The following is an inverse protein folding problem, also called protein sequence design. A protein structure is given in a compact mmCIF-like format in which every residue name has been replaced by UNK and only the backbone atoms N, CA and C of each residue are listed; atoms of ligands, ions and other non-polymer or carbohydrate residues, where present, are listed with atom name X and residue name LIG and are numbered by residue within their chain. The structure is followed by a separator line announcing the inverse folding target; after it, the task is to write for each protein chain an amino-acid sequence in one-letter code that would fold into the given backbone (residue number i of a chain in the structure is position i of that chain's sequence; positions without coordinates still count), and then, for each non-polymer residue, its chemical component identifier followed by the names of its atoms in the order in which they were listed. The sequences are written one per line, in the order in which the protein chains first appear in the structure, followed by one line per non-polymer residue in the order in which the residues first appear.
data_IF_725560784850
#
_entry.id   IF_725560784850
#
_cell.length_a   1.000
_cell.length_b   1.000
_cell.length_c   1.000
_cell.angle_alpha   90.00
_cell.angle_beta   90.00
_cell.angle_gamma   90.00
#
_symmetry.space_group_name_H-M   'P 1'
#
loop_
_entity.id
_entity.type
_entity.pdbx_description
1 polymer ?
#
# COMPACT_ATOMS: atom_id res chain seq x y z
N UNK A 1 -14.68 27.51 -44.27
CA UNK A 1 -15.09 27.96 -43.29
C UNK A 1 -16.56 27.14 -42.93
N UNK A 2 -16.89 26.21 -42.75
CA UNK A 2 -17.59 25.12 -42.16
C UNK A 2 -17.42 24.24 -40.93
N UNK A 3 -16.54 24.00 -40.71
CA UNK A 3 -15.56 23.29 -38.96
C UNK A 3 -16.01 24.37 -37.98
N UNK A 4 -16.00 25.46 -38.22
CA UNK A 4 -15.56 26.29 -37.12
C UNK A 4 -17.23 26.79 -36.62
N UNK A 5 -18.21 26.30 -37.30
CA UNK A 5 -19.41 26.18 -36.63
C UNK A 5 -20.20 25.26 -35.62
N UNK A 6 -19.44 24.09 -36.10
CA UNK A 6 -19.32 23.16 -34.66
C UNK A 6 -18.46 22.91 -33.64
N UNK A 7 -17.62 24.10 -33.00
CA UNK A 7 -16.89 23.68 -32.16
C UNK A 7 -17.23 24.58 -31.33
N UNK A 8 -18.29 25.72 -31.97
CA UNK A 8 -18.54 27.04 -30.81
C UNK A 8 -19.64 26.30 -30.13
N UNK A 9 -20.26 25.48 -29.82
CA UNK A 9 -20.99 24.88 -28.85
C UNK A 9 -20.87 23.75 -27.89
N UNK A 10 -19.27 23.46 -28.55
CA UNK A 10 -18.85 21.89 -27.54
C UNK A 10 -18.01 22.66 -26.62
N UNK A 11 -17.70 23.76 -26.59
CA UNK A 11 -16.69 24.86 -25.76
C UNK A 11 -17.82 25.46 -24.80
N UNK A 12 -19.11 25.49 -24.80
CA UNK A 12 -20.15 26.20 -24.20
C UNK A 12 -20.82 25.34 -22.76
N UNK A 13 -20.44 23.80 -23.05
CA UNK A 13 -21.23 22.56 -22.59
C UNK A 13 -20.31 21.96 -21.34
N UNK A 14 -18.42 22.31 -20.98
CA UNK A 14 -17.44 21.82 -20.48
C UNK A 14 -17.45 23.58 -19.22
N UNK A 15 -18.36 24.37 -19.24
CA UNK A 15 -18.41 25.32 -18.74
C UNK A 15 -19.04 25.58 -17.48
N UNK A 16 -20.14 24.65 -17.48
CA UNK A 16 -21.56 24.68 -16.59
C UNK A 16 -21.24 23.45 -15.18
N UNK A 17 -20.19 22.76 -15.58
CA UNK A 17 -20.44 22.03 -14.44
C UNK A 17 -19.36 22.14 -12.91
N UNK A 18 -18.77 23.11 -13.08
CA UNK A 18 -17.46 24.13 -11.97
C UNK A 18 -18.32 24.31 -10.73
N UNK A 19 -19.10 24.30 -10.43
CA UNK A 19 -19.42 24.74 -8.94
C UNK A 19 -20.15 23.53 -7.80
N UNK A 20 -19.44 23.15 -7.13
CA UNK A 20 -19.75 23.18 -5.98
C UNK A 20 -18.26 22.38 -5.04
N UNK A 21 -18.48 23.12 -3.80
CA UNK A 21 -17.60 22.74 -2.45
C UNK A 21 -15.74 22.32 -2.58
N UNK A 22 -15.25 23.28 -1.64
CA UNK A 22 -15.93 24.47 -0.42
C UNK A 22 -14.20 24.72 0.63
N UNK A 23 -14.01 26.18 0.81
CA UNK A 23 -13.23 26.76 1.55
C UNK A 23 -11.94 26.19 2.56
N UNK A 24 -11.08 25.97 2.37
CA UNK A 24 -9.99 26.11 2.78
C UNK A 24 -9.69 27.14 4.50
N UNK A 25 -8.70 26.82 5.14
CA UNK A 25 -7.63 27.40 5.90
C UNK A 25 -8.44 28.23 7.15
N UNK A 26 -8.12 27.69 8.30
CA UNK A 26 -7.94 28.39 9.30
C UNK A 26 -6.65 28.86 9.98
N UNK A 27 -5.91 29.72 9.43
CA UNK A 27 -5.28 31.16 9.95
C UNK A 27 -5.07 30.61 11.41
N UNK A 28 -4.09 30.46 12.53
CA UNK A 28 -3.36 31.13 13.43
C UNK A 28 -2.08 31.73 12.81
N UNK A 29 -2.12 32.58 13.22
CA UNK A 29 -0.54 33.27 13.21
C UNK A 29 0.16 33.06 15.16
N UNK A 30 1.08 32.73 15.16
CA UNK A 30 1.89 32.88 16.47
C UNK A 30 3.22 33.19 15.84
N UNK A 31 3.60 34.62 15.52
CA UNK A 31 5.36 35.36 15.36
C UNK A 31 5.27 35.17 16.88
N UNK A 32 6.31 34.63 17.45
CA UNK A 32 7.59 35.01 18.86
C UNK A 32 8.40 34.91 18.48
N UNK A 33 8.57 36.56 17.94
CA UNK A 33 10.45 36.40 18.34
C UNK A 33 11.23 36.10 19.95
N UNK A 34 12.35 35.51 19.72
CA UNK A 34 13.27 35.63 21.19
C UNK A 34 13.71 34.36 21.29
N UNK A 35 15.08 34.31 20.96
CA UNK A 35 15.99 33.77 22.00
C UNK A 35 16.23 32.63 22.32
N UNK A 36 17.82 32.16 22.44
CA UNK A 36 18.33 30.97 22.69
C UNK A 36 18.21 30.10 23.40
N UNK A 37 17.76 28.80 24.27
CA UNK A 37 17.41 28.22 24.99
C UNK A 37 18.32 26.73 24.40
N UNK A 38 19.29 26.34 24.92
CA UNK A 38 19.90 24.69 25.00
C UNK A 38 18.86 24.28 26.51
N UNK A 39 18.56 23.47 25.85
CA UNK A 39 18.26 22.06 26.59
C UNK A 39 18.22 20.69 25.77
N UNK A 40 19.44 19.98 26.24
CA UNK A 40 19.62 19.40 27.03
C UNK A 40 18.98 17.58 27.06
N UNK A 41 19.94 16.92 26.37
CA UNK A 41 19.13 15.64 26.17
C UNK A 41 18.53 15.17 27.85
N UNK A 42 17.70 14.29 27.74
CA UNK A 42 17.29 12.94 28.72
C UNK A 42 16.05 12.83 28.59
N UNK A 43 15.52 12.32 27.74
CA UNK A 43 14.11 11.91 27.71
C UNK A 43 14.95 9.88 28.03
N UNK A 44 14.70 9.11 29.15
CA UNK A 44 15.05 7.92 29.72
C UNK A 44 14.60 7.44 28.04
N UNK A 45 15.75 6.30 27.96
CA UNK A 45 15.62 4.83 27.39
C UNK A 45 14.34 4.25 28.26
N UNK A 46 13.36 4.05 28.02
CA UNK A 46 12.42 3.27 28.32
C UNK A 46 12.95 1.50 27.74
N UNK A 47 13.94 0.94 28.59
CA UNK A 47 14.00 -0.46 28.48
C UNK A 47 12.68 -1.35 27.74
N UNK A 48 12.52 -1.27 26.52
CA UNK A 48 11.73 -2.46 25.71
C UNK A 48 12.67 -4.09 26.12
N UNK A 49 12.28 -4.59 27.00
CA UNK A 49 12.07 -5.70 27.93
C UNK A 49 11.76 -6.78 26.45
N UNK A 50 12.64 -7.40 26.41
CA UNK A 50 12.22 -8.54 25.52
C UNK A 50 11.00 -9.36 26.38
N UNK A 51 10.30 -8.92 25.51
CA UNK A 51 8.32 -9.98 25.47
C UNK A 51 8.74 -10.97 24.13
N UNK A 52 9.80 -11.99 24.73
CA UNK A 52 9.59 -13.67 24.43
C UNK A 52 7.53 -13.62 23.90
N UNK A 53 7.30 -13.51 22.95
CA UNK A 53 6.29 -13.73 22.80
C UNK A 53 6.15 -14.50 21.55
N UNK A 54 6.39 -15.60 21.84
CA UNK A 54 6.09 -17.24 21.16
C UNK A 54 4.80 -17.27 21.53
N UNK A 55 3.84 -17.77 20.85
CA UNK A 55 2.52 -18.28 21.66
C UNK A 55 1.35 -17.22 21.41
N UNK A 56 0.37 -17.83 20.48
CA UNK A 56 -1.08 -17.71 20.05
C UNK A 56 -1.45 -16.93 19.26
N UNK A 57 -1.28 -16.86 18.22
CA UNK A 57 -1.75 -16.55 16.62
C UNK A 57 -2.82 -17.68 16.62
N UNK A 58 -3.76 -18.07 17.30
CA UNK A 58 -4.46 -19.45 16.54
C UNK A 58 -5.68 -19.35 16.82
N UNK A 59 -6.57 -18.37 16.35
CA UNK A 59 -7.71 -18.40 16.37
C UNK A 59 -8.19 -17.49 15.51
N UNK A 60 -7.72 -16.67 14.26
CA UNK A 60 -7.80 -15.80 13.55
C UNK A 60 -8.59 -16.44 11.76
N UNK A 61 -8.89 -18.10 11.80
CA UNK A 61 -9.44 -18.69 10.52
C UNK A 61 -10.89 -19.43 11.12
N UNK A 62 -11.41 -19.89 10.43
CA UNK A 62 -11.71 -19.35 9.10
C UNK A 62 -12.15 -17.41 8.65
N UNK A 63 -11.36 -16.83 7.41
CA UNK A 63 -11.82 -15.80 7.26
C UNK A 63 -12.11 -16.05 5.37
N UNK A 64 -14.09 -14.92 5.65
CA UNK A 64 -14.20 -14.32 5.13
C UNK A 64 -14.08 -13.06 4.30
N UNK A 65 -13.34 -12.93 2.85
CA UNK A 65 -12.84 -11.63 2.24
C UNK A 65 -13.89 -11.48 0.92
N UNK A 66 -14.43 -10.14 1.25
CA UNK A 66 -15.31 -10.19 0.22
C UNK A 66 -14.37 -9.25 -1.25
N UNK A 67 -14.23 -9.55 -2.32
CA UNK A 67 -13.76 -9.32 -3.18
C UNK A 67 -14.40 -9.22 -4.65
N UNK A 68 -13.73 -8.33 -5.61
CA UNK A 68 -14.13 -7.78 -6.77
C UNK A 68 -15.25 -8.65 -8.12
N UNK A 69 -14.82 -10.60 -7.50
CA UNK A 69 -14.95 -11.19 -8.42
C UNK A 69 -15.85 -12.33 -7.48
N UNK A 70 -16.18 -11.86 -5.96
CA UNK A 70 -16.93 -12.64 -5.19
C UNK A 70 -16.49 -13.04 -3.95
N UNK A 71 -17.21 -13.73 -2.93
CA UNK A 71 -17.02 -14.10 -1.68
C UNK A 71 -15.53 -14.78 -1.37
N UNK A 72 -14.46 -14.85 -1.11
CA UNK A 72 -13.62 -15.84 -0.74
C UNK A 72 -13.20 -16.24 -0.15
N UNK A 73 -13.17 -17.09 0.75
CA UNK A 73 -13.08 -17.70 2.17
C UNK A 73 -11.70 -18.55 2.54
N UNK A 74 -10.72 -17.73 3.43
CA UNK A 74 -9.89 -18.39 3.73
C UNK A 74 -9.74 -19.65 5.17
N UNK A 75 -9.77 -20.61 4.85
CA UNK A 75 -9.86 -21.75 5.82
C UNK A 75 -8.67 -21.64 6.77
N UNK A 76 -7.69 -21.02 6.25
CA UNK A 76 -6.30 -21.39 6.97
C UNK A 76 -5.48 -20.68 6.74
N UNK A 77 -4.67 -20.35 8.04
CA UNK A 77 -3.64 -19.19 6.65
C UNK A 77 -2.77 -19.45 5.68
N UNK A 78 -2.45 -18.75 5.02
CA UNK A 78 -1.54 -18.72 3.86
C UNK A 78 -0.18 -19.01 4.07
N UNK A 79 0.21 -20.05 3.45
CA UNK A 79 1.75 -20.33 3.39
C UNK A 79 2.44 -20.55 2.28
N UNK A 80 1.94 -19.90 1.21
CA UNK A 80 2.42 -19.41 -0.22
C UNK A 80 2.06 -18.14 -0.27
N UNK A 81 2.55 -16.92 -0.74
CA UNK A 81 2.50 -16.10 -1.64
C UNK A 81 2.78 -15.52 -2.37
N UNK A 82 2.18 -15.34 -3.47
CA UNK A 82 3.03 -14.53 -4.88
C UNK A 82 1.92 -12.76 -4.83
N UNK A 83 3.44 -12.23 -5.00
CA UNK A 83 2.94 -10.39 -5.12
C UNK A 83 2.66 -10.06 -6.08
N UNK A 84 2.00 -9.27 -6.74
CA UNK A 84 1.85 -8.51 -7.90
C UNK A 84 2.02 -7.07 -7.87
N UNK A 85 2.42 -6.57 -6.69
CA UNK A 85 2.61 -4.99 -6.48
C UNK A 85 3.60 -4.66 -5.63
N UNK A 86 4.75 -4.04 -6.05
CA UNK A 86 6.04 -3.78 -5.00
C UNK A 86 5.16 -3.42 -3.72
N UNK A 87 4.17 -2.26 -3.78
CA UNK A 87 3.29 -1.83 -2.36
C UNK A 87 3.21 -3.24 -1.71
N UNK A 88 2.66 -3.80 -2.30
CA UNK A 88 1.82 -5.03 -1.75
C UNK A 88 3.41 -5.79 -0.97
N UNK A 89 4.35 -6.43 -1.84
CA UNK A 89 5.90 -6.60 -1.51
C UNK A 89 6.12 -6.10 -0.24
N UNK A 90 6.56 -4.49 -0.52
CA UNK A 90 6.84 -4.08 1.04
C UNK A 90 6.01 -3.81 2.14
N UNK A 91 4.90 -4.32 2.20
CA UNK A 91 4.05 -4.36 3.04
C UNK A 91 3.95 -5.48 3.64
N UNK A 92 3.77 -7.00 2.58
CA UNK A 92 4.30 -8.26 3.27
C UNK A 92 5.71 -8.58 4.41
N UNK A 93 6.48 -8.16 4.07
CA UNK A 93 7.77 -7.59 4.47
C UNK A 93 7.71 -6.85 5.84
N UNK A 94 7.33 -5.90 5.18
CA UNK A 94 7.15 -4.91 6.78
C UNK A 94 6.13 -5.61 8.40
N UNK A 95 5.13 -6.60 7.34
CA UNK A 95 4.05 -6.84 8.40
C UNK A 95 4.99 -8.31 8.79
N UNK A 96 5.94 -8.76 8.75
CA UNK A 96 6.78 -9.91 9.35
C UNK A 96 5.90 -11.04 8.22
N UNK A 97 5.50 -10.54 7.31
CA UNK A 97 4.99 -12.12 6.45
C UNK A 97 6.09 -12.14 5.52
N UNK A 98 6.92 -11.81 5.10
CA UNK A 98 8.01 -11.90 4.11
C UNK A 98 8.61 -13.42 4.05
N UNK A 99 8.64 -14.01 4.76
CA UNK A 99 8.94 -15.31 4.88
C UNK A 99 7.68 -16.43 3.82
N UNK A 100 6.46 -16.01 3.94
CA UNK A 100 5.74 -16.80 2.82
C UNK A 100 5.34 -16.18 1.34
N UNK A 101 6.18 -15.86 1.32
CA UNK A 101 6.61 -14.66 -0.10
C UNK A 101 7.79 -15.52 -0.73
N UNK A 102 6.58 -16.22 -2.06
CA UNK A 102 7.61 -17.23 -2.73
C UNK A 102 8.22 -16.38 -4.11
N UNK A 103 7.18 -15.62 -4.19
CA UNK A 103 7.63 -14.92 -5.97
C UNK A 103 6.78 -13.30 -6.02
N UNK A 104 7.31 -12.75 -6.51
CA UNK A 104 7.34 -11.62 -6.78
C UNK A 104 7.03 -10.84 -7.99
N UNK A 105 6.38 -9.71 -8.56
CA UNK A 105 6.61 -9.51 -9.96
C UNK A 105 7.91 -8.87 -10.28
N UNK A 106 8.39 -8.29 -11.53
CA UNK A 106 9.30 -8.02 -12.09
C UNK A 106 10.01 -6.47 -11.87
N UNK A 107 9.16 -5.92 -10.57
CA UNK A 107 9.06 -4.23 -10.81
C UNK A 107 9.40 -4.32 -8.84
N UNK A 108 9.19 -5.44 -8.32
CA UNK A 108 9.02 -5.58 -6.90
C UNK A 108 10.82 -5.90 -6.40
N UNK A 109 11.31 -4.68 -6.38
CA UNK A 109 12.79 -4.96 -5.97
C UNK A 109 13.16 -4.39 -4.76
N UNK A 110 12.33 -4.34 -3.99
CA UNK A 110 12.65 -4.07 -2.41
C UNK A 110 12.12 -4.83 -1.40
N UNK A 111 12.06 -5.28 -0.44
CA UNK A 111 12.82 -5.06 0.07
C UNK A 111 14.15 -6.06 -0.10
N UNK A 112 15.47 -5.96 -0.26
CA UNK A 112 16.68 -6.86 -0.96
C UNK A 112 16.78 -8.04 -0.11
N UNK A 113 15.63 -8.23 -0.18
CA UNK A 113 15.65 -9.85 0.85
C UNK A 113 14.70 -10.25 0.16
N UNK A 114 14.00 -9.89 -0.80
CA UNK A 114 12.39 -10.35 -1.81
C UNK A 114 12.96 -10.92 -2.47
N UNK A 115 12.40 -12.09 -2.98
CA UNK A 115 13.32 -13.43 -4.20
C UNK A 115 12.69 -12.29 -5.66
N UNK A 116 13.21 -12.44 -6.30
CA UNK A 116 13.35 -12.14 -7.74
C UNK A 116 12.80 -13.27 -8.36
N UNK A 117 11.79 -12.76 -9.33
CA UNK A 117 11.09 -13.80 -10.42
C UNK A 117 10.99 -12.95 -11.91
N UNK A 118 10.96 -13.41 -13.14
CA UNK A 118 10.29 -13.15 -14.20
C UNK A 118 8.69 -12.75 -14.13
N UNK A 119 8.31 -12.55 -13.25
CA UNK A 119 6.41 -12.36 -13.71
C UNK A 119 6.18 -11.25 -13.86
N UNK A 120 5.64 -10.62 -15.13
CA UNK A 120 5.38 -9.21 -15.58
C UNK A 120 4.24 -8.88 -14.73
N UNK A 121 4.36 -7.94 -13.45
CA UNK A 121 2.99 -7.31 -12.94
C UNK A 121 1.86 -6.63 -13.91
N UNK A 122 2.40 -6.39 -14.79
CA UNK A 122 0.77 -6.08 -16.64
C UNK A 122 0.46 -6.83 -16.83
N UNK A 123 1.39 -8.52 -17.19
CA UNK A 123 0.65 -9.29 -18.49
C UNK A 123 1.04 -10.45 -16.89
N UNK A 124 0.86 -10.84 -16.02
CA UNK A 124 0.82 -12.07 -15.66
C UNK A 124 1.26 -13.28 -16.06
N UNK A 125 2.48 -13.94 -16.03
CA UNK A 125 2.66 -15.07 -16.75
C UNK A 125 3.16 -16.17 -15.44
N UNK A 126 2.32 -16.71 -14.88
CA UNK A 126 2.64 -18.12 -14.03
C UNK A 126 3.12 -19.04 -14.67
N UNK A 127 4.66 -18.96 -14.79
CA UNK A 127 5.44 -20.26 -15.10
C UNK A 127 5.74 -21.25 -14.25
N UNK A 128 5.89 -22.39 -14.69
CA UNK A 128 5.10 -23.82 -13.52
C UNK A 128 6.77 -23.70 -12.43
N UNK A 129 7.85 -23.19 -12.81
CA UNK A 129 9.00 -23.77 -12.17
C UNK A 129 8.50 -22.15 -10.35
N UNK A 130 7.70 -21.67 -10.27
CA UNK A 130 7.18 -21.08 -9.43
C UNK A 130 6.47 -21.95 -8.40
N UNK A 131 6.93 -23.11 -7.92
CA UNK A 131 6.17 -24.25 -6.82
C UNK A 131 5.14 -24.03 -6.83
N UNK A 132 3.84 -23.73 -7.53
CA UNK A 132 2.28 -23.62 -6.97
C UNK A 132 1.83 -24.91 -7.42
N UNK A 133 2.68 -25.74 -7.38
CA UNK A 133 2.07 -27.32 -7.87
C UNK A 133 2.56 -28.50 -7.65
N UNK A 134 2.16 -29.33 -6.85
CA UNK A 134 2.65 -30.70 -6.03
C UNK A 134 3.05 -30.41 -4.39
#
# INVERSE_FOLDING_TARGET
MKIFKILLPLMAIVLALGLTSSCSSSTTQVVATGDAATTDSSQPMESMSEVDAAEEITSAFPVTLQTPTGDLELESQPTRILSLSPTATEILFAIGAGDQVIAVDDQSNYPPEAPTSDISGFTPNLKGDIGFGT
#
